data_IF_713856985528
#
_entry.id   IF_713856985528
#
_cell.length_a   1.000
_cell.length_b   1.000
_cell.length_c   1.000
_cell.angle_alpha   90.00
_cell.angle_beta   90.00
_cell.angle_gamma   90.00
#
_symmetry.space_group_name_H-M   'P 1'
#
loop_
_entity.id
_entity.type
_entity.pdbx_description
1 polymer ?
#
# COMPACT_ATOMS: atom_id res chain seq x y z
N UNK A 1 12.60 -2.64 -46.48
CA UNK A 1 12.51 -2.74 -44.91
C UNK A 1 11.67 -1.74 -44.19
N UNK A 2 10.56 -1.16 -43.80
CA UNK A 2 10.20 0.22 -43.47
C UNK A 2 9.63 -0.04 -42.02
N UNK A 3 10.85 1.07 -40.89
CA UNK A 3 10.56 0.75 -39.92
C UNK A 3 9.22 2.15 -39.73
N UNK A 4 8.19 1.51 -39.54
CA UNK A 4 7.34 2.40 -38.91
C UNK A 4 7.37 2.26 -37.25
N UNK A 5 8.03 3.01 -37.03
CA UNK A 5 7.99 3.77 -35.45
C UNK A 5 6.61 3.97 -34.71
N UNK A 6 6.13 3.38 -34.27
CA UNK A 6 4.63 3.53 -33.48
C UNK A 6 4.66 4.65 -32.64
N UNK A 7 3.75 5.80 -33.20
CA UNK A 7 3.44 7.09 -32.37
C UNK A 7 3.32 6.57 -31.16
N UNK A 8 2.37 5.61 -30.75
CA UNK A 8 2.41 5.52 -28.88
C UNK A 8 3.48 4.93 -28.17
N UNK A 9 4.53 4.20 -28.91
CA UNK A 9 5.28 3.58 -28.34
C UNK A 9 6.44 4.73 -28.01
N UNK A 10 6.86 5.60 -28.49
CA UNK A 10 7.26 7.06 -28.56
C UNK A 10 6.70 7.77 -27.55
N UNK A 11 5.63 7.89 -27.65
CA UNK A 11 4.79 8.52 -26.47
C UNK A 11 4.63 8.11 -24.79
N UNK A 12 5.14 6.54 -24.94
CA UNK A 12 5.10 5.68 -23.43
C UNK A 12 6.38 6.04 -23.24
N UNK A 13 7.40 5.80 -23.92
CA UNK A 13 8.72 6.04 -23.53
C UNK A 13 8.80 7.56 -22.92
N UNK A 14 8.47 8.39 -23.47
CA UNK A 14 8.49 10.17 -23.25
C UNK A 14 7.80 10.04 -21.71
N UNK A 15 6.34 9.50 -21.71
CA UNK A 15 6.54 9.30 -20.17
C UNK A 15 7.02 8.83 -19.26
N UNK A 16 8.08 7.60 -19.64
CA UNK A 16 8.38 6.63 -19.22
C UNK A 16 9.86 7.62 -18.58
N UNK A 17 10.39 8.59 -19.13
CA UNK A 17 11.69 9.42 -19.34
C UNK A 17 11.44 10.22 -18.27
N UNK A 18 10.27 11.10 -18.44
CA UNK A 18 9.64 12.20 -17.05
C UNK A 18 9.29 11.76 -16.24
N UNK A 19 9.07 10.22 -15.85
CA UNK A 19 9.05 9.74 -14.70
C UNK A 19 10.18 9.22 -14.00
N UNK A 20 11.09 8.55 -14.70
CA UNK A 20 12.54 8.22 -14.26
C UNK A 20 13.01 9.56 -13.62
N UNK A 21 13.06 10.84 -14.19
CA UNK A 21 13.31 12.28 -13.95
C UNK A 21 12.94 12.52 -12.34
N UNK A 22 11.66 12.30 -12.36
CA UNK A 22 11.04 12.57 -11.08
C UNK A 22 11.28 11.50 -9.99
N UNK A 23 10.92 10.30 -10.33
CA UNK A 23 10.97 9.05 -9.01
C UNK A 23 12.74 8.85 -8.81
N UNK A 24 13.49 8.22 -9.82
CA UNK A 24 14.39 7.66 -9.37
C UNK A 24 15.40 9.15 -9.38
N UNK A 25 15.50 10.05 -10.36
CA UNK A 25 16.57 11.36 -10.13
C UNK A 25 16.20 12.32 -9.43
N UNK A 26 15.09 12.04 -8.44
CA UNK A 26 14.44 13.21 -7.27
C UNK A 26 14.25 14.69 -8.14
N UNK A 27 14.17 14.96 -9.45
CA UNK A 27 14.48 16.54 -9.86
C UNK A 27 12.98 17.07 -10.04
N UNK A 28 12.83 17.91 -9.63
CA UNK A 28 11.42 18.70 -9.14
C UNK A 28 10.14 18.65 -10.93
N UNK A 29 9.27 18.67 -10.58
CA UNK A 29 8.43 18.89 -12.06
C UNK A 29 8.74 20.12 -12.52
N UNK A 30 9.01 21.69 -11.83
CA UNK A 30 9.29 22.63 -12.40
C UNK A 30 10.69 22.72 -12.56
N UNK A 31 11.88 21.65 -12.59
CA UNK A 31 13.38 21.59 -13.46
C UNK A 31 13.21 20.87 -14.61
N UNK A 32 11.96 19.72 -14.38
CA UNK A 32 11.47 18.76 -15.49
C UNK A 32 10.68 19.59 -16.84
N UNK A 33 9.77 20.58 -16.01
CA UNK A 33 9.34 21.52 -16.95
C UNK A 33 10.14 22.61 -17.83
N UNK A 34 10.94 23.01 -17.18
CA UNK A 34 12.43 23.57 -17.71
C UNK A 34 12.86 22.85 -18.76
N UNK A 35 13.09 21.64 -18.64
CA UNK A 35 14.19 20.60 -19.18
C UNK A 35 13.50 20.39 -21.02
N UNK A 36 12.20 20.35 -19.95
CA UNK A 36 10.99 20.08 -21.83
C UNK A 36 11.01 21.23 -21.98
N UNK A 37 10.99 22.21 -22.05
CA UNK A 37 10.38 23.54 -22.50
C UNK A 37 8.86 23.13 -22.22
N UNK A 38 8.40 23.32 -21.54
CA UNK A 38 7.04 22.89 -20.87
C UNK A 38 6.40 23.48 -19.01
N UNK A 39 5.03 23.53 -19.34
CA UNK A 39 4.88 23.51 -17.82
C UNK A 39 4.81 22.87 -16.78
N UNK A 40 4.88 22.69 -15.43
CA UNK A 40 4.61 22.45 -14.37
C UNK A 40 3.44 21.35 -14.24
N UNK A 41 1.96 22.11 -14.69
CA UNK A 41 1.00 21.35 -15.12
C UNK A 41 0.95 20.40 -16.17
N UNK A 42 1.18 20.43 -17.24
CA UNK A 42 1.73 19.36 -18.40
C UNK A 42 2.52 18.22 -17.54
N UNK A 43 4.05 18.85 -16.60
CA UNK A 43 4.39 17.71 -16.18
C UNK A 43 3.88 16.81 -15.11
N UNK A 44 2.82 17.34 -14.45
CA UNK A 44 2.02 16.46 -13.41
C UNK A 44 0.89 16.10 -14.47
N UNK A 45 0.65 16.08 -14.98
CA UNK A 45 -0.78 15.62 -16.16
C UNK A 45 0.72 14.44 -16.81
N UNK A 46 1.68 14.62 -16.77
CA UNK A 46 2.11 13.38 -18.03
C UNK A 46 2.83 12.18 -16.60
N UNK A 47 3.08 12.58 -15.90
CA UNK A 47 2.87 11.75 -14.32
C UNK A 47 1.72 11.22 -13.88
N UNK A 48 0.36 11.54 -14.38
CA UNK A 48 -0.49 10.69 -13.78
C UNK A 48 -0.71 10.10 -15.04
N UNK A 49 -0.93 10.35 -16.12
CA UNK A 49 -1.07 9.40 -17.28
C UNK A 49 -0.20 8.56 -17.59
N UNK A 50 0.75 8.76 -16.78
CA UNK A 50 2.41 7.55 -16.76
C UNK A 50 1.90 6.14 -16.23
N UNK A 51 1.09 6.83 -14.81
CA UNK A 51 0.35 5.89 -14.00
C UNK A 51 -0.92 5.41 -14.28
N UNK A 52 -1.86 5.81 -15.17
CA UNK A 52 -2.90 5.35 -15.37
C UNK A 52 -3.17 4.45 -17.09
N UNK A 53 -1.96 4.76 -17.04
CA UNK A 53 -1.30 3.42 -18.64
C UNK A 53 -0.60 2.37 -17.62
N UNK A 54 -0.38 2.62 -16.74
CA UNK A 54 0.37 1.44 -15.50
C UNK A 54 2.17 1.44 -16.54
N UNK A 55 2.25 2.33 -16.72
CA UNK A 55 3.97 2.91 -17.10
C UNK A 55 4.64 2.76 -16.14
N UNK A 56 4.29 3.74 -14.61
CA UNK A 56 4.78 3.23 -14.00
C UNK A 56 3.79 2.87 -12.45
N UNK A 57 3.95 1.98 -11.80
CA UNK A 57 3.79 1.34 -10.90
C UNK A 57 3.97 1.81 -9.34
N UNK A 58 3.76 2.11 -8.36
CA UNK A 58 4.03 2.70 -7.19
C UNK A 58 4.04 1.79 -6.06
N UNK A 59 4.77 0.85 -5.57
CA UNK A 59 4.89 -0.29 -4.49
C UNK A 59 5.72 0.58 -3.18
N UNK A 60 4.30 0.46 -2.53
CA UNK A 60 4.51 1.33 -1.34
C UNK A 60 4.68 0.00 -0.09
N UNK A 61 6.09 -0.57 0.03
CA UNK A 61 6.86 -1.40 1.25
C UNK A 61 6.37 -0.27 2.83
N UNK A 62 5.02 -0.88 3.19
CA UNK A 62 4.90 -0.36 4.51
C UNK A 62 5.81 -1.41 5.65
N UNK A 63 6.38 -0.28 6.43
CA UNK A 63 7.02 -1.36 7.48
C UNK A 63 6.16 -1.81 8.58
N UNK A 64 5.09 -1.59 8.81
CA UNK A 64 4.20 -2.18 8.96
C UNK A 64 4.28 -3.92 9.45
N UNK A 65 4.11 -4.11 10.26
CA UNK A 65 3.34 -5.63 10.37
C UNK A 65 1.67 -5.84 9.58
N UNK A 66 1.36 -5.11 9.87
CA UNK A 66 -0.37 -5.17 8.43
C UNK A 66 -0.38 -5.06 7.40
N UNK A 67 -1.26 -5.65 7.02
CA UNK A 67 -1.66 -5.80 5.66
C UNK A 67 -3.11 -4.94 5.13
N UNK A 68 -2.88 -3.36 5.11
CA UNK A 68 -3.97 -3.01 5.27
C UNK A 68 -4.89 -2.99 3.83
N UNK A 69 -3.90 -3.28 2.83
CA UNK A 69 -4.40 -4.06 1.36
C UNK A 69 -5.26 -4.84 1.15
N UNK A 70 -4.93 -5.80 2.00
CA UNK A 70 -5.43 -7.28 2.41
C UNK A 70 -6.67 -7.55 3.12
N UNK A 71 -6.81 -5.74 4.42
CA UNK A 71 -7.85 -5.89 5.37
C UNK A 71 -8.67 -5.29 4.76
N UNK A 72 -8.33 -4.29 4.01
CA UNK A 72 -9.68 -3.64 2.92
C UNK A 72 -10.46 -5.13 1.88
N UNK A 73 -9.51 -5.67 1.30
CA UNK A 73 -9.88 -6.53 0.75
C UNK A 73 -11.26 -7.90 1.28
N UNK A 74 -10.56 -8.11 2.61
CA UNK A 74 -11.21 -9.01 3.10
C UNK A 74 -12.35 -8.32 3.65
N UNK A 75 -12.68 -7.23 4.38
CA UNK A 75 -14.19 -6.04 4.60
C UNK A 75 -15.00 -6.49 3.31
N UNK A 76 -13.98 -6.09 2.55
CA UNK A 76 -15.31 -5.98 1.21
C UNK A 76 -15.65 -6.87 0.58
N UNK A 77 -15.04 -8.28 0.99
CA UNK A 77 -15.20 -9.69 -0.03
C UNK A 77 -16.11 -10.11 1.38
N UNK A 78 -16.27 -10.29 2.66
CA UNK A 78 -16.84 -11.05 3.60
C UNK A 78 -18.09 -9.86 4.31
N UNK A 79 -17.94 -9.01 4.40
CA UNK A 79 -18.48 -7.99 4.73
C UNK A 79 -18.43 -7.82 6.76
N UNK A 80 -17.06 -8.16 6.76
CA UNK A 80 -16.63 -7.89 8.03
C UNK A 80 -16.38 -6.24 8.69
N UNK A 81 -16.65 -6.08 9.57
CA UNK A 81 -16.61 -4.77 10.35
C UNK A 81 -15.47 -4.24 10.82
N UNK A 82 -14.61 -5.30 11.32
CA UNK A 82 -12.67 -4.83 11.08
C UNK A 82 -12.46 -6.48 10.46
N UNK A 83 -11.06 -6.07 10.05
CA UNK A 83 -10.16 -7.56 9.74
C UNK A 83 -9.09 -6.64 9.94
N UNK A 84 -8.01 -7.57 10.63
CA UNK A 84 -6.61 -7.23 11.03
C UNK A 84 -5.77 -8.48 10.56
N UNK A 85 -4.54 -8.13 9.78
CA UNK A 85 -4.10 -9.42 9.05
C UNK A 85 -2.56 -8.76 8.97
N UNK A 86 -2.08 -10.18 9.61
CA UNK A 86 -0.71 -9.69 10.46
C UNK A 86 0.43 -10.39 9.07
N UNK A 87 1.39 -9.83 8.97
CA UNK A 87 2.70 -10.54 7.80
C UNK A 87 3.50 -11.28 8.91
N UNK A 88 3.48 -12.06 8.42
CA UNK A 88 4.09 -13.41 9.47
C UNK A 88 5.68 -13.93 8.79
N UNK A 89 6.66 -13.48 9.44
CA UNK A 89 8.05 -13.45 8.95
C UNK A 89 9.03 -14.57 9.13
N UNK A 90 8.28 -14.80 10.71
CA UNK A 90 10.21 -15.33 11.39
C UNK A 90 9.85 -17.00 12.19
N UNK A 91 8.81 -17.43 11.53
CA UNK A 91 8.95 -19.14 11.22
C UNK A 91 8.21 -19.72 13.29
N UNK A 92 8.86 -19.01 14.22
CA UNK A 92 8.38 -19.34 15.75
C UNK A 92 6.93 -19.03 15.98
N UNK A 93 5.97 -20.52 16.51
CA UNK A 93 4.79 -20.32 16.21
C UNK A 93 4.57 -19.63 17.79
N UNK A 94 5.57 -19.83 18.98
CA UNK A 94 5.39 -18.69 19.89
C UNK A 94 5.31 -17.34 20.07
N UNK A 95 6.60 -16.65 18.95
CA UNK A 95 6.44 -15.46 19.00
C UNK A 95 4.98 -14.39 17.94
N UNK A 96 4.64 -15.37 17.34
CA UNK A 96 3.11 -14.97 16.11
C UNK A 96 2.10 -15.46 17.32
N UNK A 97 2.60 -16.14 18.02
CA UNK A 97 0.81 -16.30 19.12
C UNK A 97 1.22 -15.07 20.35
N UNK A 98 2.14 -14.41 20.68
CA UNK A 98 2.58 -13.24 21.37
C UNK A 98 2.01 -11.90 20.09
N UNK A 99 2.56 -11.82 19.11
CA UNK A 99 2.09 -10.45 18.39
C UNK A 99 0.82 -10.57 17.69
N UNK A 100 0.30 -11.75 17.61
CA UNK A 100 -1.62 -12.24 17.44
C UNK A 100 -1.83 -11.67 18.33
N UNK A 101 -1.38 -12.11 20.05
CA UNK A 101 -2.50 -11.65 21.40
C UNK A 101 -2.27 -10.42 21.65
N UNK A 102 -1.37 -9.95 21.16
CA UNK A 102 -0.96 -8.30 21.38
C UNK A 102 -1.99 -7.53 20.59
N UNK A 103 -1.59 -7.47 18.99
CA UNK A 103 -2.63 -6.83 18.34
C UNK A 103 -4.02 -6.89 18.42
N UNK A 104 -4.57 -8.03 18.67
CA UNK A 104 -5.76 -8.76 19.45
C UNK A 104 -6.79 -7.73 20.65
N UNK A 105 -5.56 -7.58 21.76
CA UNK A 105 -5.67 -6.63 23.04
C UNK A 105 -5.64 -4.93 22.72
N UNK A 106 -4.91 -4.77 21.57
CA UNK A 106 -4.60 -3.36 21.23
C UNK A 106 -6.19 -2.71 20.42
N UNK A 107 -6.55 -4.08 19.20
CA UNK A 107 -8.06 -3.86 19.10
C UNK A 107 -9.00 -3.81 20.05
N UNK A 108 -9.26 -4.82 20.44
CA UNK A 108 -10.41 -5.10 21.53
C UNK A 108 -10.33 -3.25 22.67
N UNK A 109 -9.09 -3.29 22.76
CA UNK A 109 -9.48 -1.80 23.74
C UNK A 109 -10.10 -0.56 23.24
N UNK A 110 -9.70 -0.69 21.86
CA UNK A 110 -10.29 0.19 20.79
C UNK A 110 -11.79 0.04 20.68
N UNK A 111 -12.51 -0.52 20.92
CA UNK A 111 -14.00 -1.44 20.56
C UNK A 111 -14.62 -1.10 22.13
N UNK A 112 -13.82 -1.53 22.85
CA UNK A 112 -14.63 -1.64 24.44
C UNK A 112 -14.83 0.38 24.97
N UNK A 113 -15.84 -0.34 25.97
CA UNK A 113 -16.11 0.98 26.50
C UNK A 113 -16.89 0.43 28.06
N UNK A 114 -16.98 1.01 29.26
CA UNK A 114 -17.35 1.13 30.50
C UNK A 114 -18.06 0.13 30.57
N UNK A 115 -19.34 0.33 30.02
CA UNK A 115 -20.78 -0.60 30.17
C UNK A 115 -20.60 -1.84 28.95
N UNK A 116 -19.39 -1.96 28.43
CA UNK A 116 -18.95 -3.23 27.81
C UNK A 116 -19.18 -4.63 28.43
N UNK A 117 -19.89 -5.69 27.87
CA UNK A 117 -20.22 -7.07 28.17
C UNK A 117 -19.72 -7.80 26.99
N UNK A 118 -18.53 -8.63 27.86
CA UNK A 118 -17.60 -9.40 27.10
C UNK A 118 -17.63 -10.79 27.59
N UNK A 119 -18.34 -11.74 26.18
CA UNK A 119 -18.03 -12.58 26.42
C UNK A 119 -16.86 -13.79 25.76
N UNK A 120 -16.03 -14.88 26.99
CA UNK A 120 -15.11 -15.26 26.36
C UNK A 120 -15.33 -16.38 26.44
N UNK A 121 -14.33 -17.40 25.57
CA UNK A 121 -14.33 -18.86 25.23
C UNK A 121 -12.92 -19.03 25.33
N UNK A 122 -12.50 -20.07 25.82
CA UNK A 122 -11.22 -21.07 25.93
C UNK A 122 -10.53 -21.40 24.63
N UNK A 123 -8.95 -20.73 24.70
CA UNK A 123 -8.26 -21.55 23.48
C UNK A 123 -7.18 -20.55 23.87
N UNK A 124 -5.96 -21.06 23.31
CA UNK A 124 -4.93 -20.79 23.30
C UNK A 124 -4.42 -19.07 22.87
N UNK A 125 -5.35 -19.04 21.45
CA UNK A 125 -5.32 -17.61 21.00
C UNK A 125 -5.68 -16.55 21.78
N UNK A 126 -6.78 -16.68 23.21
CA UNK A 126 -7.72 -15.94 23.86
C UNK A 126 -6.77 -15.94 24.80
N UNK A 127 -6.11 -16.77 25.18
CA UNK A 127 -4.79 -16.40 26.20
C UNK A 127 -4.02 -15.70 26.21
N UNK A 128 -3.69 -15.41 24.70
CA UNK A 128 -2.12 -14.90 24.81
C UNK A 128 -3.12 -12.96 24.31
N UNK A 129 -4.75 -13.12 23.91
CA UNK A 129 -4.63 -11.39 24.18
C UNK A 129 -5.05 -10.99 25.45
N UNK A 130 -4.93 -12.06 26.29
CA UNK A 130 -5.44 -11.26 27.64
C UNK A 130 -4.06 -11.12 28.72
N UNK A 131 -3.19 -12.12 28.14
CA UNK A 131 -1.69 -11.95 29.40
C UNK A 131 -0.94 -11.05 29.00
#
# INVERSE_FOLDING_TARGET
MKFEVNFEDQYNEFLANISNMYYNENKTQSEIAKEFNTTRFKVAKYLQEARDKNIVNIEINHPEIRLSSLEKKFKEQFGLKEAIILKVNNNDASEYAQTLGKTAADYIQTILNDDSIVGLTWGKTLYHAIK
#
